data_IF_574068606837
#
_entry.id   IF_574068606837
#
_cell.length_a   1.000
_cell.length_b   1.000
_cell.length_c   1.000
_cell.angle_alpha   90.00
_cell.angle_beta   90.00
_cell.angle_gamma   90.00
#
_symmetry.space_group_name_H-M   'P 1'
#
loop_
_entity.id
_entity.type
_entity.pdbx_description
1 polymer ?
#
# COMPACT_ATOMS: atom_id res chain seq x y z
N UNK A 1 13.56 45.98 -74.73
CA UNK A 1 12.35 44.77 -74.48
C UNK A 1 12.85 43.89 -73.80
N UNK A 2 12.56 44.12 -72.23
CA UNK A 2 12.54 42.95 -71.48
C UNK A 2 11.37 42.44 -70.71
N UNK A 3 10.93 41.57 -71.47
CA UNK A 3 9.63 40.75 -70.84
C UNK A 3 10.04 40.33 -69.47
N UNK A 4 9.35 40.82 -68.43
CA UNK A 4 9.54 39.99 -67.14
C UNK A 4 8.07 39.21 -67.15
N UNK A 5 8.00 37.87 -66.70
CA UNK A 5 7.07 37.24 -66.60
C UNK A 5 7.13 36.39 -65.16
N UNK A 6 5.28 37.21 -64.64
CA UNK A 6 5.56 37.02 -63.31
C UNK A 6 4.43 36.29 -63.12
N UNK A 7 5.36 34.99 -62.37
CA UNK A 7 4.98 33.87 -62.21
C UNK A 7 4.05 33.93 -60.60
N UNK A 8 2.78 33.94 -60.91
CA UNK A 8 1.65 34.07 -60.16
C UNK A 8 1.92 33.05 -58.88
N UNK A 9 2.55 32.69 -58.04
CA UNK A 9 2.33 31.58 -57.07
C UNK A 9 1.04 31.32 -56.50
N UNK A 10 0.53 30.01 -56.80
CA UNK A 10 -0.93 29.67 -56.32
C UNK A 10 -1.16 29.70 -54.89
N UNK A 11 -2.02 31.01 -54.11
CA UNK A 11 -1.53 31.15 -52.75
C UNK A 11 -2.06 29.97 -52.01
N UNK A 12 -1.62 29.58 -50.79
CA UNK A 12 -1.95 28.21 -50.00
C UNK A 12 -3.04 29.42 -48.86
N UNK A 13 -4.35 28.90 -49.11
CA UNK A 13 -4.83 29.03 -48.66
C UNK A 13 -5.20 28.64 -47.04
N UNK A 14 -4.33 29.66 -46.38
CA UNK A 14 -4.39 29.05 -44.89
C UNK A 14 -5.87 29.89 -44.54
N UNK A 15 -6.69 28.86 -44.20
CA UNK A 15 -8.01 28.48 -43.53
C UNK A 15 -7.71 29.56 -41.81
N UNK A 16 -8.17 30.35 -42.13
CA UNK A 16 -8.16 31.37 -40.48
C UNK A 16 -9.14 30.31 -39.85
N UNK A 17 -8.99 29.71 -39.30
CA UNK A 17 -9.82 29.05 -37.86
C UNK A 17 -10.20 30.33 -37.32
N UNK A 18 -11.83 30.54 -37.10
CA UNK A 18 -12.47 31.35 -35.79
C UNK A 18 -11.84 31.28 -34.60
N UNK A 19 -11.30 31.90 -33.70
CA UNK A 19 -11.53 32.20 -32.63
C UNK A 19 -12.11 31.15 -31.53
N UNK A 20 -13.42 31.29 -32.19
CA UNK A 20 -14.23 30.57 -31.30
C UNK A 20 -14.54 28.63 -31.72
N UNK A 21 -13.85 28.51 -32.90
CA UNK A 21 -13.89 27.24 -33.32
C UNK A 21 -12.50 26.53 -32.87
N UNK A 22 -11.25 27.16 -32.71
CA UNK A 22 -10.28 27.27 -32.23
C UNK A 22 -10.10 26.81 -30.77
N UNK A 23 -11.36 27.56 -29.71
CA UNK A 23 -11.98 27.36 -28.21
C UNK A 23 -12.54 25.93 -28.40
N UNK A 24 -13.11 26.06 -29.26
CA UNK A 24 -14.02 24.51 -29.07
C UNK A 24 -13.18 23.12 -29.48
N UNK A 25 -12.88 23.63 -30.47
CA UNK A 25 -11.20 22.10 -30.37
C UNK A 25 -10.35 22.21 -29.18
N UNK A 26 -10.07 23.07 -28.57
CA UNK A 26 -9.55 22.78 -27.35
C UNK A 26 -10.21 22.45 -26.29
N UNK A 27 -11.13 22.73 -26.10
CA UNK A 27 -12.18 21.99 -25.24
C UNK A 27 -12.54 20.50 -25.24
N UNK A 28 -12.70 20.26 -26.40
CA UNK A 28 -13.41 18.55 -26.34
C UNK A 28 -12.06 17.93 -26.81
N UNK A 29 -10.71 18.32 -26.85
CA UNK A 29 -8.78 17.98 -26.53
C UNK A 29 -8.75 17.90 -25.37
N UNK A 30 -9.46 18.45 -24.42
CA UNK A 30 -9.11 18.72 -22.62
C UNK A 30 -9.76 17.77 -22.28
N UNK A 31 -10.78 17.77 -22.50
CA UNK A 31 -11.82 16.78 -22.24
C UNK A 31 -11.90 15.21 -22.44
N UNK A 32 -11.86 15.13 -24.04
CA UNK A 32 -11.26 13.60 -24.16
C UNK A 32 -9.78 12.98 -23.43
N UNK A 33 -8.61 13.99 -23.94
CA UNK A 33 -7.78 13.81 -22.58
C UNK A 33 -7.80 13.19 -21.25
N UNK A 34 -8.79 14.27 -20.74
CA UNK A 34 -9.53 13.88 -19.13
C UNK A 34 -9.68 12.34 -19.08
N UNK A 35 -10.64 11.93 -20.12
CA UNK A 35 -11.43 11.09 -20.08
C UNK A 35 -10.53 9.71 -20.12
N UNK A 36 -9.45 9.77 -21.13
CA UNK A 36 -8.58 8.84 -21.57
C UNK A 36 -7.35 8.55 -19.97
N UNK A 37 -7.56 9.56 -19.70
CA UNK A 37 -6.72 9.68 -17.90
C UNK A 37 -7.29 9.20 -17.30
N UNK A 38 -8.84 9.18 -16.72
CA UNK A 38 -9.46 8.72 -15.76
C UNK A 38 -9.92 7.35 -16.28
N UNK A 39 -9.67 6.79 -17.52
CA UNK A 39 -10.23 5.12 -18.13
C UNK A 39 -8.74 4.48 -17.79
N UNK A 40 -7.53 5.43 -18.28
CA UNK A 40 -6.05 4.67 -17.96
C UNK A 40 -5.78 4.04 -16.66
N UNK A 41 -6.15 5.59 -15.63
CA UNK A 41 -6.02 4.82 -14.44
C UNK A 41 -7.01 3.56 -13.85
N UNK A 42 -8.27 3.60 -14.10
CA UNK A 42 -9.38 3.03 -13.79
C UNK A 42 -8.78 1.37 -14.24
N UNK A 43 -8.22 1.26 -15.88
CA UNK A 43 -8.30 0.05 -16.01
C UNK A 43 -6.64 -0.08 -15.45
N UNK A 44 -5.89 0.06 -15.35
CA UNK A 44 -4.71 0.38 -14.67
C UNK A 44 -4.87 -0.09 -13.32
N UNK A 45 -5.81 0.38 -12.07
CA UNK A 45 -5.63 -0.23 -11.43
C UNK A 45 -6.39 -1.50 -11.05
N UNK A 46 -7.44 -1.94 -12.17
CA UNK A 46 -7.99 -3.27 -11.88
C UNK A 46 -6.79 -4.29 -12.66
N UNK A 47 -5.90 -3.95 -13.50
CA UNK A 47 -5.11 -4.81 -13.56
C UNK A 47 -3.77 -4.90 -12.61
N UNK A 48 -3.71 -3.95 -12.14
CA UNK A 48 -2.65 -3.85 -11.04
C UNK A 48 -3.30 -4.78 -9.41
N UNK A 49 -5.08 -4.80 -9.23
CA UNK A 49 -5.81 -5.50 -8.47
C UNK A 49 -5.39 -6.87 -8.30
N UNK A 50 -5.50 -7.51 -9.80
CA UNK A 50 -5.92 -8.81 -9.88
C UNK A 50 -4.42 -9.56 -10.45
N UNK A 51 -3.01 -8.56 -10.49
CA UNK A 51 -1.89 -9.86 -10.76
C UNK A 51 -1.01 -9.30 -9.54
N UNK A 52 -0.68 -7.71 -8.91
CA UNK A 52 -0.35 -7.73 -7.92
C UNK A 52 -0.81 -8.04 -6.30
N UNK A 53 -2.00 -7.04 -6.10
CA UNK A 53 -2.82 -7.27 -4.74
C UNK A 53 -3.38 -8.37 -4.23
N UNK A 54 -3.98 -9.12 -5.02
CA UNK A 54 -4.18 -10.47 -4.48
C UNK A 54 -3.04 -11.32 -4.04
N UNK A 55 -2.08 -11.31 -4.75
CA UNK A 55 -0.54 -12.21 -4.51
C UNK A 55 -0.37 -11.16 -3.29
N UNK A 56 -0.06 -10.18 -3.26
CA UNK A 56 0.75 -9.38 -1.72
C UNK A 56 -0.11 -9.60 -0.81
N UNK A 57 -1.59 -9.83 -0.82
CA UNK A 57 -2.36 -9.87 0.64
C UNK A 57 -2.60 -11.23 0.84
N UNK A 58 -2.24 -12.78 -0.35
CA UNK A 58 -1.99 -13.72 0.24
C UNK A 58 -0.57 -14.19 0.92
N UNK A 59 0.18 -13.40 0.34
CA UNK A 59 1.79 -13.22 0.87
C UNK A 59 1.28 -12.63 2.49
N UNK A 60 0.85 -12.47 2.72
CA UNK A 60 0.80 -11.39 3.99
C UNK A 60 -0.17 -12.05 4.57
N UNK A 61 -1.07 -12.77 4.57
CA UNK A 61 -2.31 -13.84 5.04
C UNK A 61 -0.99 -14.94 5.31
N UNK A 62 -0.13 -15.49 4.77
CA UNK A 62 0.71 -16.48 4.67
C UNK A 62 1.64 -16.77 5.97
N UNK A 63 2.48 -15.23 5.99
CA UNK A 63 3.45 -14.65 6.67
C UNK A 63 2.49 -14.32 8.27
N UNK A 64 1.37 -13.88 8.56
CA UNK A 64 -0.01 -13.81 9.36
C UNK A 64 0.07 -15.11 10.19
N UNK A 65 -0.20 -16.09 9.27
CA UNK A 65 -0.46 -17.19 9.83
C UNK A 65 0.65 -18.05 10.31
N UNK A 66 2.00 -17.88 9.74
CA UNK A 66 3.02 -17.88 10.12
C UNK A 66 3.66 -17.88 11.59
N UNK A 67 3.71 -16.51 12.01
CA UNK A 67 3.97 -15.77 13.12
C UNK A 67 2.85 -16.15 14.07
N UNK A 68 1.79 -15.96 13.85
CA UNK A 68 1.09 -16.26 14.86
C UNK A 68 0.19 -17.33 15.23
N UNK A 69 0.87 -18.44 15.08
CA UNK A 69 0.70 -20.06 15.31
C UNK A 69 1.16 -20.89 16.02
N UNK A 70 1.72 -19.86 16.83
CA UNK A 70 2.61 -20.76 18.09
C UNK A 70 1.84 -21.88 18.95
N UNK A 71 0.62 -21.74 19.24
CA UNK A 71 -0.42 -22.21 20.30
C UNK A 71 -1.83 -22.25 20.30
N UNK A 72 -2.32 -23.14 20.66
CA UNK A 72 -3.62 -23.28 20.14
C UNK A 72 -4.38 -22.01 20.71
N UNK A 73 -5.37 -21.99 19.47
CA UNK A 73 -6.18 -20.22 19.20
C UNK A 73 -7.44 -21.02 19.87
N UNK A 74 -8.06 -19.79 20.84
CA UNK A 74 -9.49 -19.43 21.23
C UNK A 74 -10.32 -18.61 20.41
N UNK A 75 -9.78 -17.70 19.93
CA UNK A 75 -10.40 -16.71 18.95
C UNK A 75 -9.47 -16.13 17.86
N UNK A 76 -10.09 -16.02 16.68
CA UNK A 76 -9.17 -15.01 15.63
C UNK A 76 -10.35 -13.71 14.87
N UNK A 77 -9.51 -13.02 14.88
CA UNK A 77 -10.31 -11.50 13.92
C UNK A 77 -9.24 -10.99 13.28
N UNK A 78 -9.64 -11.18 12.22
CA UNK A 78 -8.52 -11.31 10.52
C UNK A 78 -9.38 -9.71 10.14
N UNK A 79 -8.51 -8.83 9.75
CA UNK A 79 -9.58 -7.18 8.62
C UNK A 79 -8.62 -7.35 7.89
N UNK A 80 -8.64 -7.39 6.46
CA UNK A 80 -7.93 -7.24 5.69
C UNK A 80 -7.86 -6.11 4.85
N UNK A 81 -7.34 -5.08 5.35
CA UNK A 81 -6.92 -3.59 4.34
C UNK A 81 -6.70 -3.68 2.71
N UNK A 82 -7.51 -3.84 1.95
CA UNK A 82 -7.11 -3.64 0.14
C UNK A 82 -6.83 -2.55 -0.34
N UNK A 83 -6.87 -1.58 0.67
CA UNK A 83 -6.95 0.09 0.08
C UNK A 83 -6.03 -0.37 -1.00
N UNK A 84 -6.15 1.27 -2.64
CA UNK A 84 -5.16 0.95 -3.27
C UNK A 84 -3.55 1.36 -3.12
N UNK A 85 -3.58 2.41 -1.72
CA UNK A 85 -2.50 2.71 -1.66
C UNK A 85 -1.43 1.86 -0.73
N UNK A 86 -2.62 1.79 0.38
CA UNK A 86 -2.57 0.49 1.63
C UNK A 86 -2.66 -0.25 1.77
N UNK A 87 -2.11 -1.75 1.83
CA UNK A 87 -2.66 -2.84 1.85
C UNK A 87 -1.54 -3.38 2.92
N UNK A 88 -2.76 -3.93 4.40
CA UNK A 88 -2.52 -4.42 5.54
C UNK A 88 -3.03 -5.87 5.93
N UNK A 89 -2.81 -6.64 6.26
CA UNK A 89 -3.10 -7.93 7.57
C UNK A 89 -3.41 -7.30 8.71
N UNK A 90 -4.88 -7.07 9.68
CA UNK A 90 -4.52 -6.94 10.93
C UNK A 90 -5.56 -7.80 11.80
N UNK A 91 -4.57 -8.83 12.04
CA UNK A 91 -4.99 -9.64 13.24
C UNK A 91 -5.13 -9.59 14.79
N UNK A 92 -6.25 -9.97 15.50
CA UNK A 92 -6.49 -10.56 16.82
C UNK A 92 -5.84 -11.82 17.34
N UNK A 93 -5.38 -12.34 17.80
CA UNK A 93 -5.92 -13.51 18.47
C UNK A 93 -5.32 -13.29 19.84
N UNK A 94 -6.16 -14.45 20.91
CA UNK A 94 -6.61 -14.36 21.90
C UNK A 94 -5.41 -15.90 22.23
N UNK A 95 -3.93 -15.93 23.09
CA UNK A 95 -3.54 -17.00 23.91
C UNK A 95 -3.56 -17.19 25.19
N UNK A 96 -4.51 -17.85 25.31
CA UNK A 96 -4.97 -18.26 27.13
C UNK A 96 -3.56 -18.36 27.83
N UNK A 97 -2.83 -19.18 27.44
CA UNK A 97 -1.69 -20.13 28.06
C UNK A 97 -0.08 -19.60 27.93
N UNK A 98 -0.74 -18.39 27.03
CA UNK A 98 0.63 -17.96 26.81
C UNK A 98 1.07 -16.77 27.65
N UNK A 99 1.93 -17.06 28.40
CA UNK A 99 2.26 -15.36 29.07
C UNK A 99 2.99 -14.66 28.17
N UNK A 100 2.69 -13.28 28.90
CA UNK A 100 4.08 -12.21 28.04
C UNK A 100 5.21 -12.58 28.18
N UNK A 101 5.45 -12.94 29.06
CA UNK A 101 6.79 -13.23 28.74
C UNK A 101 7.85 -14.25 27.81
N UNK A 102 6.80 -15.46 27.90
CA UNK A 102 6.73 -16.50 26.72
C UNK A 102 6.67 -15.83 25.28
N UNK A 103 5.83 -15.36 25.34
CA UNK A 103 4.95 -14.54 23.71
C UNK A 103 6.47 -13.58 23.31
N UNK A 104 7.02 -12.81 24.26
CA UNK A 104 8.02 -11.76 23.94
C UNK A 104 9.22 -12.69 23.37
N UNK A 105 9.36 -13.55 24.46
CA UNK A 105 10.30 -14.66 23.75
C UNK A 105 10.18 -15.45 22.71
N UNK A 106 9.25 -16.34 22.53
CA UNK A 106 9.18 -16.54 20.83
C UNK A 106 8.92 -15.72 19.97
N UNK A 107 7.98 -14.84 19.75
CA UNK A 107 7.97 -13.76 18.97
C UNK A 107 9.68 -13.46 18.23
N UNK A 108 10.27 -13.01 19.39
CA UNK A 108 11.76 -12.62 19.17
C UNK A 108 12.62 -13.69 18.66
N UNK A 109 12.88 -15.02 19.05
CA UNK A 109 13.15 -16.02 18.68
C UNK A 109 12.65 -16.60 17.40
N UNK A 110 11.59 -16.75 16.55
CA UNK A 110 11.17 -16.91 15.36
C UNK A 110 11.57 -15.72 14.73
N UNK A 111 11.70 -14.58 15.00
CA UNK A 111 12.39 -13.27 14.23
C UNK A 111 14.12 -14.33 13.87
N UNK A 112 14.40 -14.27 15.06
CA UNK A 112 15.98 -14.78 14.58
C UNK A 112 15.90 -15.68 13.75
N UNK A 113 15.03 -16.68 13.95
CA UNK A 113 15.11 -18.35 13.04
C UNK A 113 14.41 -17.81 11.59
N UNK A 114 13.64 -17.25 11.56
CA UNK A 114 13.45 -16.47 9.89
C UNK A 114 14.12 -15.35 9.19
N UNK A 115 15.17 -15.27 10.06
CA UNK A 115 16.05 -14.01 9.66
C UNK A 115 15.49 -12.32 9.33
N UNK A 116 14.27 -12.25 10.26
CA UNK A 116 13.52 -11.14 10.41
C UNK A 116 14.41 -10.30 11.27
N UNK A 117 14.91 -9.07 10.46
CA UNK A 117 15.55 -7.87 10.70
C UNK A 117 14.39 -7.37 12.39
N UNK A 118 15.05 -7.59 13.26
CA UNK A 118 14.05 -6.92 14.44
C UNK A 118 14.50 -5.64 14.38
N UNK A 119 13.15 -4.44 13.93
CA UNK A 119 13.78 -3.22 13.96
C UNK A 119 13.28 -2.23 15.49
N UNK A 120 12.14 -2.89 16.16
CA UNK A 120 11.52 -2.02 17.47
C UNK A 120 11.21 -3.57 18.17
N UNK A 121 12.56 -3.78 19.57
CA UNK A 121 11.69 -4.44 20.67
C UNK A 121 11.75 -3.57 21.96
N UNK A 122 11.02 -3.37 22.62
CA UNK A 122 10.66 -2.07 23.57
C UNK A 122 9.69 -2.50 24.64
N UNK A 123 9.62 -2.11 25.35
CA UNK A 123 8.27 -1.84 26.09
C UNK A 123 7.78 -0.62 26.44
N UNK A 124 6.66 0.19 26.36
CA UNK A 124 6.21 1.33 26.46
C UNK A 124 4.88 1.71 27.62
N UNK A 125 5.13 2.64 28.63
CA UNK A 125 4.41 2.61 29.62
C UNK A 125 3.42 4.03 29.36
N UNK A 126 2.02 3.51 29.58
CA UNK A 126 1.11 4.77 29.30
C UNK A 126 0.59 4.84 30.57
N UNK A 127 1.41 6.81 31.10
CA UNK A 127 1.33 6.95 32.12
C UNK A 127 -0.09 7.16 32.56
N UNK A 128 -1.19 7.26 32.05
CA UNK A 128 -2.39 7.80 32.27
C UNK A 128 -3.23 6.11 32.67
N UNK A 129 -2.95 4.89 32.19
CA UNK A 129 -3.47 4.07 32.44
C UNK A 129 -2.67 3.28 33.68
N UNK A 130 -1.32 3.25 33.58
CA UNK A 130 -0.09 2.76 34.35
C UNK A 130 -0.06 1.37 33.73
N UNK A 131 -0.64 1.04 32.56
CA UNK A 131 -0.19 -0.40 31.71
C UNK A 131 0.91 0.01 30.88
N UNK A 132 1.69 -1.08 30.82
CA UNK A 132 2.68 -1.51 29.64
C UNK A 132 2.32 -1.92 28.90
N UNK A 133 2.68 -1.62 27.31
CA UNK A 133 2.72 -2.25 26.01
C UNK A 133 3.90 -2.91 25.45
N UNK A 134 4.12 -3.78 24.96
CA UNK A 134 4.91 -4.18 24.19
C UNK A 134 4.91 -4.32 22.62
N UNK A 135 5.98 -3.63 22.13
CA UNK A 135 5.78 -3.25 20.68
C UNK A 135 7.44 -3.91 20.14
N UNK A 136 6.49 -4.67 19.05
CA UNK A 136 7.89 -5.69 18.39
C UNK A 136 7.69 -4.98 16.97
N UNK A 137 8.72 -5.12 15.86
CA UNK A 137 8.55 -4.00 14.83
C UNK A 137 9.36 -5.34 14.15
N UNK A 138 9.17 -6.09 13.00
CA UNK A 138 10.09 -7.44 12.40
C UNK A 138 10.00 -7.03 11.04
N UNK A 139 11.16 -6.60 10.18
CA UNK A 139 11.12 -6.88 9.07
C UNK A 139 11.61 -7.69 7.87
N UNK A 140 11.06 -7.95 7.00
CA UNK A 140 11.80 -8.40 5.74
C UNK A 140 11.58 -8.53 4.86
N UNK A 141 12.54 -7.79 3.73
CA UNK A 141 12.62 -7.33 2.84
C UNK A 141 11.55 -5.97 2.45
N UNK A 142 10.28 -6.49 1.97
CA UNK A 142 9.67 -5.42 1.31
C UNK A 142 8.24 -5.24 2.75
N UNK A 143 8.12 -6.36 3.65
CA UNK A 143 7.36 -6.69 4.13
C UNK A 143 7.46 -6.01 5.99
N UNK A 144 6.74 -5.77 6.58
CA UNK A 144 6.86 -4.83 7.87
C UNK A 144 5.75 -5.68 8.82
N UNK A 145 5.72 -6.30 9.94
CA UNK A 145 4.96 -6.96 10.79
C UNK A 145 5.61 -6.15 12.27
N UNK A 146 3.89 -5.91 12.88
CA UNK A 146 4.09 -5.23 14.10
C UNK A 146 3.18 -6.06 14.86
N UNK A 147 3.87 -6.32 15.98
CA UNK A 147 3.27 -7.41 17.13
C UNK A 147 2.93 -6.25 18.04
N UNK A 148 2.08 -6.10 19.00
CA UNK A 148 1.78 -5.62 20.10
C UNK A 148 1.06 -6.51 21.40
N UNK A 149 1.37 -6.17 21.99
CA UNK A 149 0.83 -6.59 23.26
C UNK A 149 0.56 -5.85 24.65
N UNK A 150 -0.56 -5.72 25.20
CA UNK A 150 -0.60 -5.45 26.81
C UNK A 150 -0.30 -6.02 27.29
N UNK A 151 0.61 -5.98 28.69
CA UNK A 151 0.71 -6.61 29.78
C UNK A 151 -0.13 -7.05 30.58
N UNK A 152 -0.64 -8.35 30.95
CA UNK A 152 -1.93 -9.20 31.48
C UNK A 152 -2.45 -9.12 30.77
N UNK A 153 -2.93 -8.60 29.11
CA UNK A 153 -3.88 -9.17 28.49
C UNK A 153 -3.68 -10.41 27.47
N UNK A 154 -4.51 -11.33 27.38
CA UNK A 154 -4.24 -12.35 26.27
C UNK A 154 -4.54 -12.40 24.85
N UNK A 155 -4.97 -11.43 24.76
CA UNK A 155 -4.69 -10.38 23.52
C UNK A 155 -3.18 -10.34 23.11
N UNK A 156 -3.49 -10.41 21.48
CA UNK A 156 -2.13 -10.32 20.95
C UNK A 156 -2.00 -9.61 19.76
N UNK A 157 -2.19 -8.69 18.76
CA UNK A 157 -2.34 -7.75 17.85
C UNK A 157 -1.42 -7.76 17.10
N UNK A 158 -1.96 -8.05 15.88
CA UNK A 158 -0.97 -8.32 14.67
C UNK A 158 -1.13 -7.54 13.51
N UNK A 159 -0.38 -6.91 13.09
CA UNK A 159 -0.24 -5.64 11.69
C UNK A 159 1.14 -5.72 10.73
N UNK A 160 0.65 -6.49 9.64
CA UNK A 160 1.31 -6.96 8.61
C UNK A 160 1.53 -6.30 7.30
N UNK A 161 2.28 -5.37 6.83
CA UNK A 161 1.87 -4.86 5.64
C UNK A 161 3.34 -4.35 5.02
N UNK A 162 2.97 -4.13 3.72
CA UNK A 162 3.86 -3.99 2.41
C UNK A 162 4.27 -2.36 2.24
N UNK A 163 5.48 -2.84 2.22
CA UNK A 163 6.52 -1.00 2.40
C UNK A 163 6.03 -1.09 1.28
N UNK A 164 5.53 -0.33 -0.17
CA UNK A 164 5.07 0.23 -1.34
C UNK A 164 5.49 1.44 -1.50
N UNK A 165 5.69 1.92 -2.88
CA UNK A 165 6.57 2.74 -3.42
C UNK A 165 6.40 4.41 -2.70
N UNK A 166 4.56 4.66 -2.58
CA UNK A 166 4.07 5.87 -2.15
C UNK A 166 4.64 5.82 -0.56
N UNK A 167 4.60 4.95 0.12
CA UNK A 167 5.02 4.81 1.79
C UNK A 167 6.74 5.47 1.63
N UNK A 168 7.01 4.90 0.60
CA UNK A 168 9.04 5.54 0.44
C UNK A 168 8.98 6.66 0.17
N UNK A 169 8.00 7.66 -0.84
CA UNK A 169 7.83 8.61 -0.88
C UNK A 169 7.06 9.59 0.19
N UNK A 170 6.85 8.91 1.40
CA UNK A 170 6.18 9.81 2.78
C UNK A 170 4.59 10.26 2.32
N UNK A 171 3.83 9.60 0.88
CA UNK A 171 2.72 10.02 0.38
C UNK A 171 1.41 8.88 1.08
#
# INVERSE_FOLDING_TARGET
MGNSVITKVKGVHCMKISNDTQTTICSIAITISLLLFFLGIHFGSQYLDEHYIKYDVEQMLNIYYEISDPVEKEDENIIIDERWIVKSVIGKRIYSQLSTQDGVNFFSDYARKQDWAICTNRWDLDNRTGKRTYYLTLKKKEITCYIEHEEGSEIWRFWIQKDDIFRKLGL
#
